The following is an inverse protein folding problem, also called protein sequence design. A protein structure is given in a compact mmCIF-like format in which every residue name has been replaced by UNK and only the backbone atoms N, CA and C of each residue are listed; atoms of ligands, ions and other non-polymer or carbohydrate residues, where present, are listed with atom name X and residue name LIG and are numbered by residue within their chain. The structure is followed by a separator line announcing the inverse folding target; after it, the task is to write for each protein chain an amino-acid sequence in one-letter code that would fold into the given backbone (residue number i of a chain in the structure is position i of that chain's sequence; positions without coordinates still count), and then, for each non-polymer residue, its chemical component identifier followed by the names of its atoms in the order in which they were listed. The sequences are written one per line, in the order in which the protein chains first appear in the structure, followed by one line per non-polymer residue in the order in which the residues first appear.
data_IF_878018462435
#
_entry.id   IF_878018462435
#
_cell.length_a   1.000
_cell.length_b   1.000
_cell.length_c   1.000
_cell.angle_alpha   90.00
_cell.angle_beta   90.00
_cell.angle_gamma   90.00
#
_symmetry.space_group_name_H-M   'P 1'
#
loop_
_entity.id
_entity.type
_entity.pdbx_description
1 polymer ?
#
# COMPACT_ATOMS: atom_id res chain seq x y z
N UNK A 1 22.62 -5.65 14.71
CA UNK A 1 21.54 -5.29 14.33
C UNK A 1 20.36 -4.94 14.94
N UNK A 2 19.88 -3.52 15.58
CA UNK A 2 18.60 -3.47 16.73
C UNK A 2 17.66 -3.99 15.37
N UNK A 3 16.25 -3.48 16.42
CA UNK A 3 15.03 -4.16 15.47
C UNK A 3 14.81 -2.67 14.23
N UNK A 4 15.31 -1.48 14.61
CA UNK A 4 15.26 -0.70 13.77
C UNK A 4 15.75 -0.41 12.72
N UNK A 5 17.30 -1.52 12.80
CA UNK A 5 18.06 -1.57 11.35
C UNK A 5 17.59 -2.37 10.52
N UNK A 6 16.99 -3.79 11.32
CA UNK A 6 16.09 -4.65 10.30
C UNK A 6 14.97 -4.17 9.72
N UNK A 7 14.22 -3.36 9.92
CA UNK A 7 12.99 -2.60 9.52
C UNK A 7 13.86 -1.54 8.52
N UNK A 8 14.33 -0.67 8.90
CA UNK A 8 15.10 0.17 7.46
C UNK A 8 15.85 -0.55 6.78
N UNK A 9 16.73 -1.25 6.58
CA UNK A 9 17.37 -2.41 5.90
C UNK A 9 16.18 -3.22 4.34
N UNK A 10 15.34 -3.53 5.08
CA UNK A 10 14.05 -4.66 4.65
C UNK A 10 13.50 -3.44 3.89
N UNK A 11 12.75 -2.32 4.48
CA UNK A 11 12.00 -0.88 3.38
C UNK A 11 12.82 -0.58 2.30
N UNK A 12 14.13 -0.37 2.66
CA UNK A 12 15.28 0.27 1.82
C UNK A 12 15.23 -0.46 0.31
N UNK A 13 14.61 0.08 -1.07
CA UNK A 13 14.50 -0.46 -2.17
C UNK A 13 16.37 -0.65 -2.56
N UNK A 14 16.97 -1.86 -2.10
CA UNK A 14 18.24 -1.94 -2.73
C UNK A 14 18.33 -2.05 -3.94
N UNK A 15 18.80 -1.46 -4.80
CA UNK A 15 19.53 -1.46 -6.27
C UNK A 15 20.40 -2.29 -6.27
N UNK A 16 20.97 -3.03 -5.21
CA UNK A 16 22.22 -4.45 -5.49
C UNK A 16 21.82 -5.49 -5.06
N UNK A 17 22.68 -6.25 -4.66
CA UNK A 17 22.60 -8.00 -3.66
C UNK A 17 22.47 -6.99 -2.10
N UNK A 18 21.49 -8.13 -1.67
CA UNK A 18 21.48 -7.52 -0.24
C UNK A 18 22.92 -7.68 0.69
N UNK A 19 23.50 -8.25 0.50
CA UNK A 19 25.23 -7.98 0.59
C UNK A 19 25.82 -6.98 0.79
N UNK A 20 25.27 -6.88 -0.69
CA UNK A 20 25.75 -5.14 -0.64
C UNK A 20 25.23 -4.04 -0.30
N UNK A 21 24.33 -4.26 0.07
CA UNK A 21 23.11 -3.07 0.86
C UNK A 21 23.48 -3.10 2.63
N UNK A 22 23.85 -4.25 3.02
CA UNK A 22 23.97 -4.19 4.40
C UNK A 22 25.42 -3.89 4.70
N UNK A 23 26.70 -3.90 3.35
CA UNK A 23 27.72 -3.19 3.53
C UNK A 23 27.83 -1.79 3.85
N UNK A 24 26.72 -1.25 2.34
CA UNK A 24 26.56 0.10 2.83
C UNK A 24 26.18 0.81 3.79
N UNK A 25 25.13 0.04 4.65
CA UNK A 25 24.39 0.39 5.65
C UNK A 25 25.26 0.16 6.59
N UNK A 26 25.93 -0.59 7.12
CA UNK A 26 27.16 -0.34 8.13
C UNK A 26 28.36 0.88 7.87
N UNK A 27 28.77 0.57 6.62
CA UNK A 27 29.95 1.43 6.50
C UNK A 27 29.05 3.10 6.95
N UNK A 28 27.95 3.18 5.98
CA UNK A 28 27.07 4.82 6.50
C UNK A 28 27.11 4.83 8.18
N UNK A 29 27.22 3.77 8.78
CA UNK A 29 26.98 3.73 10.61
C UNK A 29 28.28 4.11 10.98
N UNK A 30 29.50 4.45 10.25
CA UNK A 30 30.96 4.21 11.11
C UNK A 30 31.60 3.26 11.78
N UNK A 31 30.44 2.25 11.69
CA UNK A 31 30.68 1.06 12.57
C UNK A 31 31.14 -0.11 12.11
N UNK A 32 32.53 0.28 10.71
CA UNK A 32 33.46 -0.14 9.97
C UNK A 32 33.90 -1.31 10.21
N UNK A 33 33.56 -2.48 11.64
CA UNK A 33 34.22 -3.34 12.04
C UNK A 33 33.46 -4.86 11.93
N UNK A 34 31.93 -4.52 11.94
CA UNK A 34 31.10 -5.24 11.94
C UNK A 34 30.29 -5.94 10.55
N UNK A 35 31.12 -6.79 10.43
CA UNK A 35 30.68 -7.77 8.74
C UNK A 35 29.34 -8.47 9.42
N UNK A 36 28.21 -8.27 9.22
CA UNK A 36 26.94 -9.01 8.74
C UNK A 36 26.61 -9.30 7.86
N UNK A 37 26.38 -11.01 8.06
CA UNK A 37 26.13 -11.55 6.59
C UNK A 37 24.69 -11.70 6.23
N UNK A 38 24.39 -11.40 4.76
CA UNK A 38 23.03 -12.01 4.22
C UNK A 38 22.16 -12.83 5.36
N UNK A 39 22.83 -13.80 5.53
CA UNK A 39 22.06 -15.00 6.29
C UNK A 39 22.04 -14.70 7.04
N UNK A 40 22.57 -13.90 8.48
CA UNK A 40 22.35 -13.53 9.97
C UNK A 40 20.86 -12.65 9.27
N UNK A 41 21.04 -11.55 8.51
CA UNK A 41 20.19 -11.06 8.33
C UNK A 41 19.11 -11.50 7.91
N UNK A 42 18.72 -12.06 6.73
CA UNK A 42 17.72 -13.18 6.54
C UNK A 42 16.91 -14.03 7.77
N UNK A 43 17.62 -14.57 8.58
CA UNK A 43 17.25 -15.63 9.57
C UNK A 43 16.86 -14.65 11.00
N UNK A 44 17.22 -13.19 11.40
CA UNK A 44 16.96 -12.41 11.92
C UNK A 44 15.41 -11.58 11.01
N UNK A 45 15.27 -11.31 10.64
CA UNK A 45 14.23 -10.63 9.60
C UNK A 45 13.10 -11.85 9.94
N UNK A 46 13.17 -12.94 9.67
CA UNK A 46 12.08 -13.99 9.63
C UNK A 46 11.86 -14.02 10.99
N UNK A 47 12.11 -13.46 12.13
CA UNK A 47 11.49 -13.56 13.62
C UNK A 47 10.57 -11.74 13.47
N UNK A 48 10.29 -10.81 12.61
CA UNK A 48 10.18 -10.29 12.49
C UNK A 48 8.49 -10.23 12.02
N UNK A 49 7.32 -9.85 13.00
CA UNK A 49 5.86 -10.12 12.28
C UNK A 49 5.44 -9.30 11.25
N UNK A 50 4.46 -9.67 10.20
CA UNK A 50 4.18 -8.70 9.17
C UNK A 50 3.72 -7.53 9.68
N UNK A 51 2.59 -7.85 11.19
CA UNK A 51 1.88 -7.00 11.52
C UNK A 51 2.75 -5.58 12.08
N UNK A 52 3.86 -5.73 11.94
CA UNK A 52 4.82 -4.74 12.51
C UNK A 52 4.62 -3.58 11.65
N UNK A 53 4.94 -4.24 10.03
CA UNK A 53 5.01 -3.14 9.27
C UNK A 53 3.99 -2.72 8.62
N UNK A 54 2.74 -3.34 9.28
CA UNK A 54 0.90 -2.56 8.74
C UNK A 54 1.02 -1.63 10.13
N UNK A 55 1.41 -1.60 11.56
CA UNK A 55 0.97 -1.00 12.49
C UNK A 55 2.29 0.24 12.21
N UNK A 56 3.09 0.17 11.65
CA UNK A 56 4.52 1.19 11.04
C UNK A 56 3.86 2.17 9.95
N UNK A 57 3.40 1.33 9.31
CA UNK A 57 2.39 2.37 8.26
C UNK A 57 1.27 2.61 8.37
N UNK A 58 0.78 2.34 9.33
CA UNK A 58 -0.32 2.89 10.05
C UNK A 58 -0.19 4.49 10.56
N UNK A 59 0.91 3.80 11.58
CA UNK A 59 1.83 5.15 12.45
C UNK A 59 2.02 5.97 11.59
N UNK A 60 2.92 5.90 10.67
CA UNK A 60 2.98 7.06 9.67
C UNK A 60 1.82 7.69 8.89
N UNK A 61 1.03 6.84 8.08
CA UNK A 61 -0.56 8.01 7.75
C UNK A 61 -0.96 8.26 8.59
N UNK A 62 -1.49 8.22 10.17
CA UNK A 62 -1.66 8.88 10.97
C UNK A 62 -1.07 9.94 11.68
N UNK A 63 0.20 9.72 12.02
CA UNK A 63 1.34 11.14 11.63
C UNK A 63 1.52 12.01 11.13
N UNK A 64 0.92 11.72 9.88
CA UNK A 64 0.96 12.70 8.76
C UNK A 64 -0.21 13.26 8.41
N UNK A 65 -1.71 12.60 9.16
CA UNK A 65 -3.05 13.58 8.95
C UNK A 65 -3.09 14.32 10.13
N UNK A 66 -2.54 13.93 11.18
CA UNK A 66 -2.12 14.66 12.70
C UNK A 66 -1.72 16.02 12.59
N UNK A 67 -0.50 15.91 11.38
CA UNK A 67 0.68 17.25 11.83
C UNK A 67 0.89 18.01 10.75
N UNK A 68 0.28 17.31 9.19
CA UNK A 68 0.37 17.90 7.98
C UNK A 68 -0.44 19.05 8.00
N UNK A 69 -0.10 19.96 7.28
CA UNK A 69 -0.77 21.13 6.50
C UNK A 69 -1.64 20.44 5.15
N UNK A 70 -2.49 19.83 5.33
CA UNK A 70 -3.38 19.04 4.18
C UNK A 70 -3.47 20.25 3.07
N UNK A 71 -3.36 19.72 1.78
CA UNK A 71 -3.78 20.05 0.53
C UNK A 71 -4.90 19.93 0.37
N UNK A 72 -6.08 20.74 -0.35
CA UNK A 72 -7.36 20.08 -0.74
C UNK A 72 -7.93 20.99 -2.11
N UNK A 73 -8.82 20.42 -2.69
CA UNK A 73 -9.29 21.28 -3.98
C UNK A 73 -10.72 21.40 -3.83
N UNK A 74 -10.94 22.98 -3.42
CA UNK A 74 -11.88 23.62 -3.08
C UNK A 74 -12.55 23.46 -2.04
N UNK A 75 -12.11 22.98 -1.28
CA UNK A 75 -12.28 22.51 0.21
C UNK A 75 -12.74 20.87 0.00
N UNK A 76 -12.02 19.68 -0.94
CA UNK A 76 -12.41 18.66 -0.93
C UNK A 76 -11.34 18.08 -1.03
N UNK A 77 -11.20 17.18 -0.08
CA UNK A 77 -9.76 15.67 -0.28
C UNK A 77 -9.73 14.77 -1.30
N UNK A 78 -8.82 14.62 -1.95
CA UNK A 78 -9.15 13.70 -3.29
C UNK A 78 -8.21 12.24 -2.97
N UNK A 79 -8.92 11.50 -3.31
CA UNK A 79 -8.67 9.92 -2.98
C UNK A 79 -8.66 8.83 -4.25
N UNK A 80 -7.76 9.02 -4.82
CA UNK A 80 -8.11 7.84 -5.96
C UNK A 80 -7.59 6.35 -5.37
N UNK A 81 -8.38 5.36 -5.81
CA UNK A 81 -8.45 3.89 -5.16
C UNK A 81 -8.47 2.86 -7.19
N UNK A 82 -7.16 2.58 -7.25
CA UNK A 82 -6.93 1.33 -8.03
C UNK A 82 -6.37 0.43 -7.73
N UNK A 83 -6.24 -0.67 -8.25
CA UNK A 83 -5.99 -2.01 -8.16
C UNK A 83 -4.57 -2.83 -9.31
N UNK A 84 -3.61 -3.25 -8.81
CA UNK A 84 -2.74 -4.05 -9.93
C UNK A 84 -2.56 -5.48 -9.40
N UNK A 85 -1.92 -5.82 -10.25
CA UNK A 85 -1.40 -7.45 -10.19
C UNK A 85 0.17 -7.02 -9.87
N UNK A 86 0.67 -7.77 -8.45
CA UNK A 86 2.10 -7.74 -8.87
C UNK A 86 1.98 -9.22 -8.58
N UNK A 87 3.32 -9.59 -9.27
CA UNK A 87 4.17 -10.62 -9.20
C UNK A 87 4.81 -10.96 -8.42
N UNK A 88 5.00 -12.57 -7.38
CA UNK A 88 5.29 -12.81 -6.49
C UNK A 88 6.17 -13.93 -6.74
N UNK A 89 7.01 -14.88 -5.71
CA UNK A 89 8.03 -15.19 -5.90
C UNK A 89 6.75 -16.60 -6.01
N UNK A 90 7.76 -17.44 -6.84
CA UNK A 90 6.83 -19.10 -7.05
C UNK A 90 7.50 -20.11 -5.77
N UNK A 91 6.82 -19.59 -4.84
CA UNK A 91 6.33 -20.49 -3.50
C UNK A 91 5.08 -21.44 -3.63
N UNK A 92 5.32 -22.43 -2.55
CA UNK A 92 3.82 -23.08 -3.14
C UNK A 92 3.15 -22.13 -1.44
N UNK A 93 3.51 -21.93 -0.85
CA UNK A 93 2.83 -21.08 0.09
C UNK A 93 1.93 -19.86 -0.52
N UNK A 94 2.98 -19.08 -1.37
CA UNK A 94 2.47 -17.99 -1.83
C UNK A 94 1.44 -18.33 -3.09
N UNK A 95 1.69 -19.42 -3.68
CA UNK A 95 0.93 -19.78 -4.66
C UNK A 95 -0.76 -20.02 -4.21
N UNK A 96 -0.90 -20.93 -2.68
CA UNK A 96 -1.85 -21.50 -2.31
C UNK A 96 -2.78 -19.98 -1.91
N UNK A 97 -1.77 -18.79 -1.39
CA UNK A 97 -2.23 -17.83 -0.76
C UNK A 97 -3.05 -16.67 -1.69
N UNK A 98 -2.40 -16.41 -2.97
CA UNK A 98 -2.35 -15.33 -4.10
C UNK A 98 -3.21 -16.01 -5.21
N UNK A 99 -2.56 -17.33 -5.22
CA UNK A 99 -3.39 -18.39 -6.82
C UNK A 99 -2.02 -17.90 -7.94
N UNK A 100 -2.49 -18.76 -9.19
CA UNK A 100 -1.77 -18.80 -10.20
C UNK A 100 -2.32 -18.37 -10.99
N UNK A 101 -1.78 -17.03 -12.00
CA UNK A 101 -1.95 -16.60 -13.32
C UNK A 101 -1.33 -17.69 -13.95
N UNK A 102 -2.63 -18.08 -15.40
CA UNK A 102 -1.64 -18.51 -16.59
C UNK A 102 -2.06 -18.12 -17.61
N UNK A 103 -2.68 -16.80 -17.56
CA UNK A 103 -2.49 -15.94 -19.52
C UNK A 103 -1.35 -15.37 -19.70
N UNK A 104 -1.22 -16.01 -20.86
CA UNK A 104 -0.22 -15.86 -22.05
C UNK A 104 1.72 -15.72 -21.32
N UNK A 105 2.03 -16.60 -20.98
CA UNK A 105 3.25 -17.02 -20.58
C UNK A 105 3.07 -17.92 -19.66
N UNK A 106 4.55 -18.43 -18.94
CA UNK A 106 4.35 -19.03 -17.81
C UNK A 106 3.72 -19.07 -16.91
N UNK A 107 3.06 -19.56 -16.07
CA UNK A 107 2.51 -19.81 -14.51
C UNK A 107 3.30 -18.84 -13.77
N UNK A 108 2.28 -18.06 -13.21
CA UNK A 108 2.89 -17.05 -12.26
C UNK A 108 2.45 -16.65 -10.85
N UNK A 109 2.94 -16.91 -9.68
CA UNK A 109 2.35 -16.87 -8.17
C UNK A 109 2.04 -15.00 -9.08
N UNK A 110 0.68 -14.73 -8.21
CA UNK A 110 0.35 -13.13 -8.45
C UNK A 110 -0.88 -12.76 -7.25
N UNK A 111 -0.37 -11.58 -6.41
CA UNK A 111 -1.60 -10.81 -5.65
C UNK A 111 -2.46 -9.35 -6.13
N UNK A 112 -3.45 -9.42 -5.96
CA UNK A 112 -4.49 -8.36 -6.02
C UNK A 112 -3.83 -7.16 -5.18
N UNK A 113 -3.22 -5.93 -5.91
CA UNK A 113 -2.97 -5.39 -4.94
C UNK A 113 -4.33 -4.12 -5.10
N UNK A 114 -4.48 -3.66 -4.17
CA UNK A 114 -5.43 -2.40 -4.34
C UNK A 114 -4.95 -1.39 -3.46
N UNK A 115 -4.53 0.09 -3.90
CA UNK A 115 -3.93 1.42 -3.05
C UNK A 115 -5.17 2.15 -3.48
N UNK A 116 -5.00 2.61 -2.07
CA UNK A 116 -6.56 3.92 -1.75
C UNK A 116 -4.82 5.15 -1.68
N UNK A 117 -5.20 5.81 -2.56
CA UNK A 117 -3.82 7.14 -2.70
C UNK A 117 -4.64 8.74 -2.41
N UNK A 118 -4.09 9.41 -1.37
CA UNK A 118 -4.36 10.52 -1.52
C UNK A 118 -3.61 11.45 -2.73
N UNK A 119 -4.43 11.55 -4.03
CA UNK A 119 -4.03 13.00 -4.98
C UNK A 119 -3.55 14.10 -4.93
N UNK A 120 -3.46 14.97 -3.92
CA UNK A 120 -3.22 15.83 -3.17
C UNK A 120 -1.96 16.21 -2.89
N UNK A 121 -2.02 15.19 -1.65
CA UNK A 121 -1.07 15.39 -0.77
C UNK A 121 0.14 13.94 -0.93
N UNK A 122 -0.22 13.12 -1.95
CA UNK A 122 1.04 12.00 -2.40
C UNK A 122 1.34 11.27 -1.43
N UNK A 123 0.49 10.80 -0.73
CA UNK A 123 0.23 9.53 0.34
C UNK A 123 -0.27 8.47 0.07
N UNK A 124 -0.04 7.31 0.10
CA UNK A 124 -0.85 5.72 0.56
C UNK A 124 -1.40 5.72 1.92
N UNK A 125 -2.57 6.14 1.80
CA UNK A 125 -3.48 5.76 3.12
C UNK A 125 -3.88 4.28 3.20
N UNK A 126 -4.08 3.58 2.28
CA UNK A 126 -4.47 1.96 2.81
C UNK A 126 -4.08 1.37 1.52
N UNK A 127 -3.83 -0.20 1.82
CA UNK A 127 -3.44 -1.18 1.00
C UNK A 127 -3.64 -2.41 1.13
N UNK A 128 -4.60 -2.87 0.37
CA UNK A 128 -5.05 -4.16 0.39
C UNK A 128 -4.36 -5.52 -0.74
N UNK A 129 -4.39 -6.63 0.00
CA UNK A 129 -3.97 -7.91 -0.57
C UNK A 129 -4.50 -8.91 -0.60
N UNK A 130 -4.91 -9.39 -1.99
CA UNK A 130 -6.00 -10.10 -2.10
C UNK A 130 -5.58 -11.57 -3.20
N UNK A 131 -6.37 -12.64 -3.36
CA UNK A 131 -5.28 -13.52 -4.30
C UNK A 131 -5.68 -13.07 -5.55
N UNK A 132 -5.49 -13.82 -6.62
CA UNK A 132 -5.27 -12.75 -7.99
C UNK A 132 -6.30 -12.64 -8.61
N UNK A 133 -7.58 -13.61 -8.41
CA UNK A 133 -9.05 -13.39 -8.81
C UNK A 133 -9.96 -12.96 -8.30
N UNK A 134 -9.67 -12.10 -7.07
CA UNK A 134 -10.54 -11.39 -6.19
C UNK A 134 -10.95 -10.33 -6.86
N UNK A 135 -11.92 -9.32 -6.22
CA UNK A 135 -12.74 -8.05 -7.14
C UNK A 135 -11.99 -6.79 -6.44
N UNK A 136 -11.38 -5.88 -7.39
CA UNK A 136 -11.02 -4.79 -7.07
C UNK A 136 -12.15 -3.82 -6.47
N UNK A 137 -13.42 -4.21 -6.88
CA UNK A 137 -14.59 -3.40 -6.05
C UNK A 137 -14.93 -4.27 -5.02
N UNK A 138 -14.73 -5.35 -4.29
CA UNK A 138 -14.91 -5.57 -3.07
C UNK A 138 -13.65 -4.62 -2.52
N UNK A 139 -12.50 -4.68 -2.69
CA UNK A 139 -11.34 -3.97 -2.30
C UNK A 139 -11.75 -2.64 -1.80
N UNK A 140 -12.38 -2.08 -2.99
CA UNK A 140 -12.56 -0.67 -2.70
C UNK A 140 -13.19 -0.21 -1.76
N UNK A 141 -14.72 -1.06 -2.22
CA UNK A 141 -15.81 -1.25 -0.99
C UNK A 141 -15.20 -0.89 0.76
N UNK A 142 -14.43 -2.21 0.88
CA UNK A 142 -13.78 -2.40 2.41
C UNK A 142 -12.87 -1.02 2.68
N UNK A 143 -12.12 -0.54 1.60
CA UNK A 143 -11.15 0.87 1.73
C UNK A 143 -12.14 1.80 2.26
N UNK A 144 -13.02 2.00 1.37
CA UNK A 144 -14.20 3.36 1.67
C UNK A 144 -14.85 2.99 3.32
N UNK A 145 -15.27 1.48 3.54
CA UNK A 145 -16.25 1.33 4.61
C UNK A 145 -15.35 1.47 5.97
N UNK A 146 -14.06 1.22 5.38
CA UNK A 146 -13.06 1.19 6.78
C UNK A 146 -12.03 2.50 7.05
N UNK A 147 -12.33 3.33 5.90
CA UNK A 147 -12.24 4.70 5.62
C UNK A 147 -12.48 5.30 7.21
N UNK A 148 -11.37 5.82 7.94
CA UNK A 148 -11.22 6.90 9.47
C UNK A 148 -9.71 7.70 9.16
N UNK A 149 -9.25 8.47 8.43
CA UNK A 149 -8.95 9.82 8.75
C UNK A 149 -9.24 10.87 9.52
N UNK A 150 -8.50 11.01 10.64
CA UNK A 150 -8.25 12.21 11.11
C UNK A 150 -7.83 13.71 10.39
N UNK A 151 -8.26 14.83 10.71
CA UNK A 151 -8.26 16.25 9.81
C UNK A 151 -8.90 15.92 7.97
N UNK A 152 -9.42 14.52 7.95
CA UNK A 152 -9.99 14.99 6.13
C UNK A 152 -11.84 15.28 6.49
N UNK A 153 -12.01 16.41 5.89
CA UNK A 153 -13.02 16.68 5.40
C UNK A 153 -13.68 16.53 4.12
N UNK A 154 -14.78 16.23 3.68
CA UNK A 154 -15.30 15.72 2.60
C UNK A 154 -14.50 15.29 1.74
N UNK A 155 -14.29 14.05 1.98
CA UNK A 155 -13.57 12.95 1.11
C UNK A 155 -14.18 12.78 -0.23
N UNK A 156 -13.84 12.76 -1.56
CA UNK A 156 -14.05 12.73 -2.98
C UNK A 156 -13.25 11.07 -3.63
N UNK A 157 -14.07 9.81 -3.66
CA UNK A 157 -13.04 9.04 -4.25
C UNK A 157 -13.21 8.52 -5.40
N UNK A 158 -11.68 8.95 -6.11
CA UNK A 158 -11.98 8.43 -7.51
C UNK A 158 -11.65 7.64 -7.79
N UNK A 159 -11.94 6.79 -9.03
CA UNK A 159 -11.95 5.56 -9.38
C UNK A 159 -12.09 5.80 -11.15
N UNK A 160 -11.96 4.33 -11.84
CA UNK A 160 -11.71 4.09 -13.19
C UNK A 160 -13.30 3.85 -13.02
N UNK A 161 -14.19 3.90 -14.64
CA UNK A 161 -14.73 3.71 -14.93
C UNK A 161 -15.35 1.70 -14.83
N UNK A 162 -14.64 1.27 -14.66
CA UNK A 162 -14.90 -0.33 -13.94
C UNK A 162 -14.99 -0.43 -13.05
N UNK A 163 -15.27 0.78 -12.14
CA UNK A 163 -15.54 0.87 -10.56
C UNK A 163 -16.90 0.68 -10.35
N UNK A 164 -18.10 1.88 -10.84
CA UNK A 164 -18.93 1.91 -10.67
C UNK A 164 -20.36 0.75 -10.19
N UNK A 165 -20.67 0.71 -9.08
CA UNK A 165 -21.48 -0.16 -8.92
C UNK A 165 -22.43 0.13 -7.69
N UNK A 166 -23.93 0.02 -7.24
CA UNK A 166 -24.36 0.27 -6.42
C UNK A 166 -24.03 0.34 -5.33
N UNK A 167 -23.11 -0.85 -5.00
CA UNK A 167 -22.66 -1.07 -3.40
C UNK A 167 -21.78 -0.33 -2.99
N UNK A 168 -20.74 0.48 -4.13
CA UNK A 168 -19.78 1.57 -3.73
C UNK A 168 -20.20 2.54 -3.63
N UNK A 169 -21.63 3.24 -4.01
CA UNK A 169 -22.44 4.77 -3.69
C UNK A 169 -22.69 4.53 -2.56
N UNK A 170 -23.24 3.44 -1.84
CA UNK A 170 -24.06 2.72 -0.76
C UNK A 170 -23.24 2.99 0.31
N UNK A 171 -21.57 2.45 -0.09
CA UNK A 171 -20.54 2.66 1.08
C UNK A 171 -19.99 3.79 1.47
N UNK A 172 -20.08 5.14 0.09
CA UNK A 172 -19.73 5.99 0.40
C UNK A 172 -20.79 6.76 0.79
N UNK A 173 -22.03 6.57 0.57
CA UNK A 173 -23.84 7.71 1.84
C UNK A 173 -23.24 7.02 2.86
N UNK A 174 -22.99 5.92 3.21
CA UNK A 174 -23.04 5.68 4.57
C UNK A 174 -21.64 6.65 5.49
N UNK A 175 -20.77 7.02 4.34
CA UNK A 175 -20.04 7.97 5.07
C UNK A 175 -20.36 9.19 5.11
N UNK A 176 -21.17 9.15 4.20
CA UNK A 176 -21.74 10.95 4.54
C UNK A 176 -22.70 11.17 5.38
N UNK A 177 -22.96 9.99 5.98
CA UNK A 177 -24.10 10.36 7.18
C UNK A 177 -23.00 10.56 8.81
N UNK A 178 -22.08 10.52 8.29
CA UNK A 178 -20.89 10.99 9.30
C UNK A 178 -20.37 12.47 8.48
N UNK A 179 -19.48 12.52 7.41
CA UNK A 179 -19.14 13.21 6.77
C UNK A 179 -19.24 13.34 5.33
N UNK A 180 -19.15 14.31 4.48
CA UNK A 180 -19.92 14.75 3.52
C UNK A 180 -19.04 14.43 2.41
N UNK A 181 -19.30 12.51 1.94
CA UNK A 181 -18.31 11.84 0.99
C UNK A 181 -18.79 11.61 -0.14
N UNK A 182 -18.25 12.26 -1.50
CA UNK A 182 -18.78 12.01 -3.09
C UNK A 182 -17.59 11.19 -3.53
N UNK A 183 -18.57 10.17 -4.52
CA UNK A 183 -17.85 9.69 -5.74
C UNK A 183 -17.44 9.89 -6.89
N UNK A 184 -16.51 9.87 -7.47
CA UNK A 184 -16.26 10.71 -8.87
C UNK A 184 -15.32 9.53 -9.45
N UNK A 185 -16.16 8.73 -10.67
CA UNK A 185 -15.66 7.96 -11.65
C UNK A 185 -15.13 8.91 -12.99
N UNK A 186 -13.94 8.98 -13.20
CA UNK A 186 -12.91 9.69 -13.95
C UNK A 186 -13.05 9.00 -15.63
N UNK A 187 -13.08 9.73 -16.62
CA UNK A 187 -13.33 9.54 -18.49
C UNK A 187 -11.40 8.44 -18.38
N UNK A 188 -11.92 7.85 -18.95
CA UNK A 188 -10.36 7.17 -19.26
C UNK A 188 -9.12 7.91 -20.03
N UNK A 189 -9.45 9.23 -20.43
CA UNK A 189 -8.94 10.45 -21.64
C UNK A 189 -8.36 11.58 -20.28
N UNK A 190 -8.33 11.25 -19.16
CA UNK A 190 -7.65 12.55 -18.33
C UNK A 190 -6.33 12.06 -17.95
N UNK A 191 -5.31 12.65 -19.25
CA UNK A 191 -4.20 12.72 -18.78
C UNK A 191 -3.87 14.08 -17.72
N UNK A 192 -3.57 13.95 -16.22
CA UNK A 192 -3.23 14.49 -15.66
C UNK A 192 -1.42 15.34 -15.98
N UNK A 193 -1.43 16.93 -16.43
CA UNK A 193 -0.55 17.00 -16.78
C UNK A 193 1.13 16.73 -16.06
#
# INVERSE_FOLDING_TARGET
MSFTDYIYVTVQNLKSSLQAGLNAFFDAQKDGQIEYSKQAFSKGRNRIKPEAFQELFQSVVDSFYEKAELADWKGYQLFGIDGTRLNLPCTNELAELYGIQTSQGAPQVQALVSCMYDLLNGMIVDTRFAHCRSSERAAAKDMIGSFRLQNVSNPVFVMDRGYPAAELIDASTQLEAADTASLCAVPQNFCVP
#
